data_IF_850180765798
#
_entry.id   IF_850180765798
#
_cell.length_a   1.000
_cell.length_b   1.000
_cell.length_c   1.000
_cell.angle_alpha   90.00
_cell.angle_beta   90.00
_cell.angle_gamma   90.00
#
_symmetry.space_group_name_H-M   'P 1'
#
loop_
_entity.id
_entity.type
_entity.pdbx_description
1 polymer ?
#
# COMPACT_ATOMS: atom_id res chain seq x y z
N UNK A 1 25.90 -30.60 10.19
CA UNK A 1 24.91 -29.04 10.54
C UNK A 1 24.82 -28.11 8.72
N UNK A 2 25.19 -28.51 8.03
CA UNK A 2 25.05 -27.89 6.48
C UNK A 2 23.73 -28.44 5.97
N UNK A 3 23.40 -29.31 5.69
CA UNK A 3 21.88 -29.84 5.37
C UNK A 3 20.97 -29.02 6.06
N UNK A 4 20.78 -28.55 7.51
CA UNK A 4 19.84 -27.94 8.25
C UNK A 4 19.56 -26.33 7.70
N UNK A 5 21.36 -25.82 7.66
CA UNK A 5 20.80 -24.37 6.97
C UNK A 5 20.39 -24.30 5.74
N UNK A 6 20.60 -25.75 4.74
CA UNK A 6 20.38 -25.29 3.80
C UNK A 6 18.76 -25.37 3.30
N UNK A 7 17.84 -26.31 3.89
CA UNK A 7 17.03 -26.55 4.62
C UNK A 7 16.24 -25.04 4.83
N UNK A 8 16.78 -24.67 5.88
CA UNK A 8 16.31 -23.37 6.58
C UNK A 8 16.43 -22.44 5.32
N UNK A 9 17.12 -22.34 4.52
CA UNK A 9 16.98 -21.68 3.86
C UNK A 9 16.02 -21.31 2.02
N UNK A 10 15.92 -22.72 1.59
CA UNK A 10 14.47 -23.08 1.38
C UNK A 10 13.50 -22.54 1.90
N UNK A 11 13.53 -22.62 3.12
CA UNK A 11 12.47 -22.90 3.62
C UNK A 11 11.81 -21.53 3.37
N UNK A 12 12.97 -20.34 4.21
CA UNK A 12 12.90 -18.85 4.01
C UNK A 12 13.00 -17.93 2.82
N UNK A 13 13.22 -18.84 1.92
CA UNK A 13 12.65 -18.88 0.01
C UNK A 13 11.10 -18.93 -0.25
N UNK A 14 10.57 -19.99 0.04
CA UNK A 14 9.48 -20.56 -0.37
C UNK A 14 8.15 -19.68 0.29
N UNK A 15 8.50 -18.86 1.69
CA UNK A 15 7.83 -17.72 2.32
C UNK A 15 7.94 -16.21 1.70
N UNK A 16 8.90 -16.54 0.93
CA UNK A 16 9.34 -15.45 0.71
C UNK A 16 9.81 -14.01 1.64
N UNK A 17 10.54 -15.21 2.87
CA UNK A 17 11.32 -13.93 3.63
C UNK A 17 13.12 -13.63 3.62
N UNK A 18 13.16 -14.71 2.46
CA UNK A 18 14.76 -13.91 1.49
C UNK A 18 14.45 -12.38 1.63
N UNK A 19 15.73 -11.71 1.76
CA UNK A 19 15.82 -10.60 1.40
C UNK A 19 16.09 -10.57 -0.10
N UNK A 20 15.32 -9.83 -1.08
CA UNK A 20 15.61 -9.63 -2.55
C UNK A 20 17.17 -8.99 -2.86
N UNK A 21 17.55 -9.02 -3.25
CA UNK A 21 18.81 -8.21 -3.68
C UNK A 21 18.53 -6.87 -4.21
N UNK A 22 18.77 -5.96 -3.19
CA UNK A 22 18.48 -4.81 -3.81
C UNK A 22 18.94 -3.93 -5.46
N UNK A 23 18.20 -3.72 -6.02
CA UNK A 23 18.77 -3.26 -7.65
C UNK A 23 18.79 -1.96 -7.76
N UNK A 24 20.05 -1.59 -8.32
CA UNK A 24 20.47 -0.17 -8.21
C UNK A 24 19.58 0.55 -8.89
N UNK A 25 19.24 1.82 -7.78
CA UNK A 25 18.18 2.25 -7.97
C UNK A 25 18.72 3.75 -9.54
N UNK A 26 17.65 4.07 -10.16
CA UNK A 26 17.84 5.00 -11.23
C UNK A 26 17.68 6.27 -10.80
N UNK A 27 18.69 7.30 -10.63
CA UNK A 27 18.51 8.83 -10.31
C UNK A 27 17.34 8.97 -10.60
N UNK A 28 16.34 10.06 -9.86
CA UNK A 28 15.24 10.44 -9.69
C UNK A 28 14.10 9.94 -9.92
N UNK A 29 14.20 8.10 -10.07
CA UNK A 29 13.07 7.58 -10.19
C UNK A 29 12.55 7.51 -8.60
N UNK A 30 11.38 7.49 -7.79
CA UNK A 30 10.59 7.30 -6.61
C UNK A 30 10.83 5.66 -6.58
N UNK A 31 10.94 5.71 -4.96
CA UNK A 31 11.49 4.29 -4.19
C UNK A 31 10.77 4.12 -3.00
N UNK A 32 10.57 2.63 -2.66
CA UNK A 32 9.42 2.05 -1.19
C UNK A 32 10.19 3.68 -0.55
N UNK A 33 11.82 3.67 -0.14
CA UNK A 33 12.39 4.49 1.25
C UNK A 33 11.70 6.02 0.86
N UNK A 34 10.92 6.25 -0.28
CA UNK A 34 10.31 7.84 -0.33
C UNK A 34 9.09 7.35 -0.02
N UNK A 35 8.41 6.61 0.19
CA UNK A 35 6.87 6.54 0.62
C UNK A 35 6.84 6.54 1.93
N UNK A 36 5.72 7.79 1.93
CA UNK A 36 5.27 7.98 3.40
C UNK A 36 4.51 6.93 4.32
N UNK A 37 4.61 5.37 3.61
CA UNK A 37 4.55 4.45 4.74
C UNK A 37 5.59 3.93 5.20
N UNK A 38 6.62 4.05 4.40
CA UNK A 38 8.09 3.45 5.00
C UNK A 38 8.45 4.40 5.54
N UNK A 39 8.36 5.76 5.27
CA UNK A 39 9.17 6.94 6.53
C UNK A 39 8.34 6.86 7.94
N UNK A 40 7.44 6.00 8.31
CA UNK A 40 6.80 6.12 9.09
C UNK A 40 6.21 4.65 9.91
N UNK A 41 7.31 3.78 9.03
CA UNK A 41 7.36 2.67 9.42
C UNK A 41 6.26 1.63 9.85
N UNK A 42 5.56 2.00 8.79
CA UNK A 42 3.94 1.17 8.22
C UNK A 42 4.11 0.33 7.17
N UNK A 43 5.49 0.34 6.17
CA UNK A 43 5.07 0.01 4.90
C UNK A 43 5.64 -1.57 5.12
N UNK A 44 4.58 -2.29 4.75
CA UNK A 44 4.68 -4.39 4.92
C UNK A 44 5.91 -4.97 3.92
N UNK A 45 6.22 -4.19 3.06
CA UNK A 45 6.71 -4.39 1.61
C UNK A 45 8.50 -3.60 1.76
N UNK A 46 9.47 -4.74 1.60
CA UNK A 46 10.64 -4.31 2.04
C UNK A 46 11.09 -4.38 0.61
N UNK A 47 10.76 -3.37 -0.67
CA UNK A 47 11.22 -3.34 -1.65
C UNK A 47 12.14 -2.02 -2.08
N UNK A 48 12.82 -2.29 -3.44
CA UNK A 48 13.77 -1.33 -3.67
C UNK A 48 13.40 -0.26 -4.83
N UNK A 49 12.05 -0.82 -5.19
CA UNK A 49 10.89 -0.23 -5.99
C UNK A 49 9.85 0.41 -5.58
N UNK A 50 8.88 1.43 -5.73
CA UNK A 50 7.99 1.89 -5.29
C UNK A 50 6.71 0.98 -5.17
N UNK A 51 6.50 0.67 -3.75
CA UNK A 51 5.50 -0.16 -3.72
C UNK A 51 4.08 0.11 -3.96
N UNK A 52 3.24 -0.97 -4.06
CA UNK A 52 1.77 -1.07 -4.71
C UNK A 52 1.10 -0.01 -4.41
N UNK A 53 0.88 0.30 -2.81
CA UNK A 53 0.46 1.39 -1.89
C UNK A 53 1.51 3.16 -2.24
N UNK A 54 1.76 2.88 -2.78
CA UNK A 54 3.46 4.43 -2.91
C UNK A 54 2.48 5.32 -2.88
N UNK A 55 2.94 6.31 -1.85
CA UNK A 55 1.98 7.66 -1.50
C UNK A 55 3.44 8.63 -1.42
N UNK A 56 3.71 9.42 -2.14
CA UNK A 56 4.75 10.41 -1.77
C UNK A 56 4.48 11.05 -0.42
N UNK A 57 5.67 11.07 0.44
CA UNK A 57 6.06 12.03 1.80
C UNK A 57 6.07 12.98 1.77
N UNK A 58 4.93 13.66 1.33
CA UNK A 58 4.38 15.57 1.58
C UNK A 58 4.20 15.77 2.82
N UNK A 59 4.46 17.17 3.13
CA UNK A 59 4.44 17.73 4.83
C UNK A 59 2.91 17.59 4.97
N UNK A 60 1.93 18.19 3.99
CA UNK A 60 0.57 17.24 4.14
C UNK A 60 0.00 16.20 4.77
N UNK A 61 0.81 15.03 4.50
CA UNK A 61 0.80 13.73 4.83
C UNK A 61 -0.58 13.42 3.75
N UNK A 62 -1.12 12.26 3.95
CA UNK A 62 -2.17 12.15 3.50
C UNK A 62 -3.59 12.91 3.27
N UNK A 63 -3.68 13.56 2.32
CA UNK A 63 -5.06 13.52 2.32
C UNK A 63 -5.96 13.18 1.72
N UNK A 64 -7.26 12.73 2.24
CA UNK A 64 -8.39 11.99 1.66
C UNK A 64 -8.81 12.82 0.39
N UNK A 65 -9.33 12.54 -0.34
CA UNK A 65 -10.31 13.27 -1.60
C UNK A 65 -11.28 13.83 -0.58
N UNK A 66 -11.58 14.88 -1.27
CA UNK A 66 -13.37 15.17 -0.77
C UNK A 66 -14.81 14.49 -0.71
N UNK A 67 -15.30 13.49 0.03
CA UNK A 67 -15.75 12.99 -0.61
C UNK A 67 -16.92 13.29 -0.78
N UNK A 68 -17.75 12.83 -1.99
CA UNK A 68 -19.00 13.66 -2.33
C UNK A 68 -20.74 13.20 -1.07
N UNK A 69 -20.93 14.24 -1.23
CA UNK A 69 -22.49 14.19 -0.64
C UNK A 69 -23.20 12.47 -0.91
N UNK A 70 -23.49 12.17 0.27
CA UNK A 70 -24.15 11.35 0.12
C UNK A 70 -25.97 11.78 0.06
N UNK A 71 -26.51 11.09 -1.77
CA UNK A 71 -27.89 11.00 -1.74
C UNK A 71 -28.78 10.45 -1.00
N UNK A 72 -29.71 11.10 -0.32
CA UNK A 72 -30.52 10.51 0.35
C UNK A 72 -31.63 9.90 -0.47
N UNK A 73 -31.94 8.51 -0.74
CA UNK A 73 -33.06 8.39 -1.71
C UNK A 73 -34.59 8.53 -0.48
N UNK A 74 -35.48 9.35 -1.29
CA UNK A 74 -36.62 9.51 -0.86
C UNK A 74 -37.18 8.35 -0.45
N UNK A 75 -37.75 8.53 1.09
CA UNK A 75 -38.58 7.51 1.75
C UNK A 75 -40.17 7.30 0.70
N UNK A 76 -40.60 5.57 1.05
CA UNK A 76 -41.17 5.35 0.28
C UNK A 76 -42.70 6.03 0.18
N UNK A 77 -42.83 6.54 1.07
CA UNK A 77 -43.70 7.79 1.69
C UNK A 77 -43.74 9.30 0.61
N UNK A 78 -42.34 9.59 0.61
CA UNK A 78 -42.28 11.07 -0.27
C UNK A 78 -42.42 10.49 -1.69
N UNK A 79 -41.62 9.86 -2.19
CA UNK A 79 -41.87 8.88 -3.47
C UNK A 79 -43.37 8.65 -3.88
N UNK A 80 -44.27 8.30 -2.85
CA UNK A 80 -45.60 8.13 -3.48
C UNK A 80 -46.37 9.68 -3.73
N UNK A 81 -46.09 10.39 -2.35
CA UNK A 81 -46.76 12.22 -2.45
C UNK A 81 -46.22 12.71 -3.78
N UNK A 82 -45.26 12.63 -4.51
CA UNK A 82 -44.97 13.25 -5.72
C UNK A 82 -45.29 12.77 -6.81
N UNK A 83 -46.10 11.68 -7.12
CA UNK A 83 -46.79 10.74 -8.09
C UNK A 83 -48.39 11.19 -8.27
N UNK A 84 -48.59 12.24 -7.40
CA UNK A 84 -49.91 13.00 -7.37
C UNK A 84 -50.35 14.03 -8.49
#
# INVERSE_FOLDING_TARGET
MIQVEHQATQMAEAIGLAKRRATKRRNGLPSCEDCFFHCQMLCALDLDEPCSTFRPNSADGLVPPRQPALLLRQSPEEAAAGRA
#
